data_IF_457503382300
#
_entry.id   IF_457503382300
#
_cell.length_a   1.000
_cell.length_b   1.000
_cell.length_c   1.000
_cell.angle_alpha   90.00
_cell.angle_beta   90.00
_cell.angle_gamma   90.00
#
_symmetry.space_group_name_H-M   'P 1'
#
loop_
_entity.id
_entity.type
_entity.pdbx_description
1 polymer ?
#
# COMPACT_ATOMS: atom_id res chain seq x y z
N UNK A 1 14.79 -0.97 -4.29
CA UNK A 1 15.10 -1.87 -5.65
C UNK A 1 13.67 -1.70 -6.16
N UNK A 2 12.95 -0.99 -7.10
CA UNK A 2 11.51 -0.88 -7.89
C UNK A 2 11.32 -2.40 -8.25
N UNK A 3 11.27 -2.84 -9.78
CA UNK A 3 10.52 -3.60 -10.32
C UNK A 3 9.74 -4.23 -10.75
N UNK A 4 8.52 -3.09 -10.06
CA UNK A 4 7.05 -3.16 -10.78
C UNK A 4 6.44 -2.68 -12.00
N UNK A 5 5.47 -3.04 -12.33
CA UNK A 5 4.77 -3.09 -13.79
C UNK A 5 5.63 -3.00 -15.26
N UNK A 6 6.45 -3.73 -15.26
CA UNK A 6 7.20 -4.16 -16.34
C UNK A 6 6.48 -4.92 -17.33
N UNK A 7 5.73 -5.43 -17.21
CA UNK A 7 5.03 -6.26 -18.13
C UNK A 7 4.98 -5.85 -19.36
N UNK A 8 5.05 -4.52 -19.79
CA UNK A 8 4.69 -3.82 -21.19
C UNK A 8 6.10 -4.32 -21.59
N UNK A 9 7.31 -3.53 -21.05
CA UNK A 9 8.61 -3.58 -21.18
C UNK A 9 9.41 -5.55 -21.35
N UNK A 10 8.29 -6.12 -20.95
CA UNK A 10 8.55 -7.58 -21.44
C UNK A 10 8.53 -8.08 -22.78
N UNK A 11 7.41 -7.53 -23.24
CA UNK A 11 6.86 -7.92 -24.70
C UNK A 11 7.63 -7.47 -25.94
N UNK A 12 8.34 -6.27 -25.26
CA UNK A 12 9.01 -5.14 -26.18
C UNK A 12 10.69 -5.69 -26.00
N UNK A 13 11.00 -6.00 -25.00
CA UNK A 13 12.73 -6.86 -25.02
C UNK A 13 12.25 -8.19 -25.72
N UNK A 14 11.07 -9.08 -25.74
CA UNK A 14 11.17 -10.37 -26.33
C UNK A 14 10.64 -10.00 -28.29
N UNK A 15 10.34 -8.81 -28.22
CA UNK A 15 9.86 -8.98 -30.11
C UNK A 15 10.62 -7.70 -30.67
N UNK A 16 10.90 -6.53 -30.17
CA UNK A 16 10.81 -5.48 -30.43
C UNK A 16 12.78 -4.69 -30.19
N UNK A 17 13.23 -5.24 -29.55
CA UNK A 17 14.92 -4.57 -28.98
C UNK A 17 15.65 -5.57 -29.09
N UNK A 18 16.39 -5.52 -30.55
CA UNK A 18 17.29 -6.28 -31.18
C UNK A 18 18.51 -6.76 -29.85
N UNK A 19 19.11 -5.50 -28.63
CA UNK A 19 20.05 -5.99 -28.07
C UNK A 19 19.24 -6.37 -26.89
N UNK A 20 18.18 -6.73 -26.72
CA UNK A 20 17.44 -7.61 -25.51
C UNK A 20 18.10 -8.85 -26.01
N UNK A 21 16.84 -8.81 -27.11
CA UNK A 21 17.30 -10.01 -27.77
C UNK A 21 18.50 -11.02 -27.73
N UNK A 22 19.29 -10.57 -28.45
CA UNK A 22 20.61 -10.87 -28.07
C UNK A 22 21.14 -11.41 -26.96
N UNK A 23 21.09 -10.35 -25.73
CA UNK A 23 21.07 -10.66 -24.72
C UNK A 23 20.55 -11.86 -23.85
N UNK A 24 18.93 -11.72 -24.06
CA UNK A 24 18.22 -12.90 -23.80
C UNK A 24 18.74 -14.11 -24.76
N UNK A 25 19.60 -14.34 -25.91
CA UNK A 25 20.06 -15.20 -26.35
C UNK A 25 21.04 -15.80 -25.57
N UNK A 26 22.31 -14.73 -25.26
CA UNK A 26 23.38 -15.06 -24.77
C UNK A 26 23.36 -15.89 -23.23
N UNK A 27 22.03 -15.35 -22.33
CA UNK A 27 21.64 -15.99 -21.15
C UNK A 27 20.75 -17.42 -20.98
N UNK A 28 20.58 -17.55 -22.37
CA UNK A 28 20.10 -19.09 -22.86
C UNK A 28 18.21 -18.92 -22.04
N UNK A 29 17.75 -17.50 -21.83
CA UNK A 29 16.25 -16.97 -21.77
C UNK A 29 15.65 -17.05 -22.85
N UNK A 30 14.22 -16.89 -22.71
CA UNK A 30 13.37 -16.74 -23.29
C UNK A 30 11.83 -15.76 -23.32
N UNK A 31 12.00 -15.52 -22.08
CA UNK A 31 11.03 -14.54 -21.49
C UNK A 31 11.49 -13.46 -20.74
N UNK A 32 10.66 -12.09 -20.96
CA UNK A 32 11.37 -10.74 -20.78
C UNK A 32 11.31 -10.57 -18.86
N UNK A 33 10.64 -11.03 -18.48
CA UNK A 33 10.43 -11.60 -17.29
C UNK A 33 11.93 -12.28 -16.70
N UNK A 34 12.66 -13.12 -17.36
CA UNK A 34 13.33 -13.63 -16.66
C UNK A 34 14.96 -12.68 -16.95
N UNK A 35 14.72 -11.95 -17.95
CA UNK A 35 16.02 -10.71 -18.41
C UNK A 35 15.36 -9.70 -16.89
N UNK A 36 14.44 -9.19 -16.41
CA UNK A 36 14.10 -8.38 -15.55
C UNK A 36 14.77 -9.15 -14.45
N UNK A 37 14.37 -9.64 -13.80
CA UNK A 37 14.86 -11.26 -12.93
C UNK A 37 16.77 -11.34 -12.83
N UNK A 38 17.32 -11.67 -14.09
CA UNK A 38 18.48 -11.15 -14.18
C UNK A 38 19.05 -10.06 -14.05
N UNK A 39 18.40 -8.55 -14.40
CA UNK A 39 18.76 -7.46 -14.39
C UNK A 39 19.26 -7.21 -12.58
N UNK A 40 17.45 -6.98 -11.85
CA UNK A 40 17.30 -7.38 -10.61
C UNK A 40 18.34 -8.02 -9.61
N UNK A 41 18.90 -9.40 -10.02
CA UNK A 41 19.57 -9.78 -9.04
C UNK A 41 21.43 -8.92 -9.53
N UNK A 42 21.52 -8.78 -10.47
CA UNK A 42 22.47 -7.71 -10.67
C UNK A 42 22.30 -6.59 -9.51
N UNK A 43 21.73 -5.98 -9.47
CA UNK A 43 21.27 -4.91 -8.97
C UNK A 43 21.41 -5.62 -7.25
N UNK A 44 21.18 -6.53 -6.83
CA UNK A 44 21.15 -7.20 -5.94
C UNK A 44 22.80 -7.40 -5.43
N UNK A 45 23.63 -7.89 -6.27
CA UNK A 45 25.15 -8.29 -6.23
C UNK A 45 25.62 -6.90 -6.13
N UNK A 46 25.37 -5.93 -6.67
CA UNK A 46 26.09 -4.87 -6.49
C UNK A 46 25.56 -4.09 -5.01
N UNK A 47 24.64 -4.27 -4.72
CA UNK A 47 23.67 -3.76 -3.41
C UNK A 47 24.23 -4.61 -2.07
N UNK A 48 24.52 -5.64 -2.14
CA UNK A 48 25.47 -6.47 -1.20
C UNK A 48 26.52 -6.39 -1.08
N UNK A 49 27.34 -6.07 -1.76
CA UNK A 49 28.77 -5.80 -1.60
C UNK A 49 28.73 -4.22 -1.21
N UNK A 50 27.92 -3.38 -1.28
CA UNK A 50 27.77 -2.28 -0.28
C UNK A 50 27.07 -2.52 1.18
N UNK A 51 27.04 -3.71 1.64
CA UNK A 51 26.42 -4.02 2.55
C UNK A 51 24.99 -3.99 2.99
N UNK A 52 24.07 -4.11 1.78
CA UNK A 52 22.94 -3.31 1.58
C UNK A 52 21.88 -4.44 1.41
N UNK A 53 20.47 -4.59 1.96
CA UNK A 53 19.28 -5.51 1.74
C UNK A 53 18.58 -5.10 0.27
N UNK A 54 18.46 -5.91 -0.55
CA UNK A 54 17.66 -5.38 -1.77
C UNK A 54 15.98 -5.66 -1.01
N UNK A 55 15.14 -4.46 -1.11
CA UNK A 55 13.73 -4.90 -1.33
C UNK A 55 13.28 -4.70 -2.48
N UNK A 56 12.34 -5.63 -3.43
CA UNK A 56 11.88 -5.53 -4.41
C UNK A 56 10.07 -5.75 -4.36
N UNK A 57 9.22 -4.79 -5.15
CA UNK A 57 7.66 -5.23 -5.58
C UNK A 57 7.64 -6.80 -5.76
N UNK A 58 6.65 -7.49 -5.68
CA UNK A 58 6.66 -8.88 -5.45
C UNK A 58 6.04 -9.22 -7.35
N UNK A 59 5.78 -8.34 -7.90
CA UNK A 59 5.51 -8.32 -9.54
C UNK A 59 6.60 -8.47 -10.01
N UNK A 60 7.81 -7.76 -9.63
CA UNK A 60 9.44 -8.47 -10.20
C UNK A 60 10.09 -9.13 -9.57
N UNK A 61 9.44 -9.94 -8.51
CA UNK A 61 9.95 -11.57 -8.33
C UNK A 61 9.83 -12.08 -9.29
N UNK A 62 10.41 -13.45 -9.84
CA UNK A 62 10.26 -14.51 -10.04
C UNK A 62 11.17 -15.73 -10.12
N UNK A 63 11.40 -16.44 -10.82
CA UNK A 63 11.76 -18.17 -10.13
C UNK A 63 12.91 -18.15 -9.83
N UNK A 64 13.85 -17.33 -10.58
CA UNK A 64 15.42 -17.02 -10.41
C UNK A 64 15.74 -15.90 -9.72
N UNK A 65 14.78 -15.31 -9.09
CA UNK A 65 14.88 -14.06 -7.76
C UNK A 65 16.17 -14.27 -7.27
N UNK A 66 17.05 -13.92 -6.63
CA UNK A 66 17.92 -14.26 -5.46
C UNK A 66 17.32 -14.56 -4.32
N UNK A 67 17.00 -15.09 -3.39
CA UNK A 67 16.34 -15.85 -2.23
C UNK A 67 16.51 -14.36 -0.86
N UNK A 68 17.27 -14.08 -0.84
CA UNK A 68 17.94 -12.78 -0.36
C UNK A 68 17.06 -11.41 -0.50
N UNK A 69 16.52 -11.52 -1.60
CA UNK A 69 15.85 -10.29 -1.68
C UNK A 69 14.80 -10.19 -1.09
N UNK A 70 14.45 -9.33 -0.39
CA UNK A 70 13.06 -9.04 0.28
C UNK A 70 11.92 -8.80 -0.43
N UNK A 71 10.64 -9.35 -0.20
CA UNK A 71 9.39 -8.87 -1.02
C UNK A 71 8.77 -7.96 -0.85
N UNK A 72 8.37 -7.12 -1.43
CA UNK A 72 7.16 -6.34 -0.82
C UNK A 72 6.01 -6.81 -1.76
N UNK A 73 5.24 -7.15 -1.25
CA UNK A 73 4.02 -7.79 -1.38
C UNK A 73 2.80 -6.30 -1.78
N UNK A 74 2.62 -5.84 -2.87
CA UNK A 74 1.33 -4.86 -3.05
C UNK A 74 0.15 -5.79 -4.50
N UNK A 75 0.76 -6.65 -5.14
CA UNK A 75 -0.07 -6.97 -5.94
C UNK A 75 -0.23 -8.27 -5.41
N UNK A 76 -1.84 -8.65 -5.76
CA UNK A 76 -2.35 -9.96 -4.74
C UNK A 76 -1.72 -11.24 -6.16
N UNK A 77 -1.57 -12.24 -5.14
CA UNK A 77 -1.36 -12.98 -6.24
C UNK A 77 -1.98 -14.92 -5.41
N UNK A 78 -1.87 -15.49 -6.30
CA UNK A 78 -2.48 -17.02 -5.91
C UNK A 78 -1.98 -17.52 -4.36
N UNK A 79 -2.62 -18.28 -3.70
CA UNK A 79 -2.19 -18.41 -1.90
C UNK A 79 -1.15 -19.55 -2.46
N UNK A 80 -1.11 -20.53 -3.62
CA UNK A 80 0.54 -20.86 -3.78
C UNK A 80 1.57 -20.05 -3.92
N UNK A 81 1.34 -19.38 -4.94
CA UNK A 81 2.65 -18.50 -5.45
C UNK A 81 2.82 -17.67 -3.63
N UNK A 82 2.30 -17.01 -2.71
CA UNK A 82 2.45 -16.61 -1.71
C UNK A 82 3.55 -18.11 -0.83
N UNK A 83 2.74 -19.05 -0.32
CA UNK A 83 3.24 -19.91 0.11
C UNK A 83 4.64 -20.35 0.11
N UNK A 84 4.61 -20.14 -1.56
CA UNK A 84 5.50 -21.27 -1.76
C UNK A 84 7.14 -20.02 -2.13
N UNK A 85 6.51 -18.33 -2.20
CA UNK A 85 7.85 -17.38 -1.81
C UNK A 85 7.97 -16.95 -0.43
N UNK A 86 6.49 -16.94 0.29
CA UNK A 86 7.23 -16.67 1.75
C UNK A 86 8.23 -18.14 2.50
N UNK A 87 7.91 -19.18 1.93
CA UNK A 87 8.90 -20.16 2.13
C UNK A 87 10.35 -19.97 1.91
N UNK A 88 10.65 -19.38 0.77
CA UNK A 88 12.24 -18.62 0.23
C UNK A 88 12.46 -17.50 0.59
N UNK A 89 11.73 -16.59 1.07
CA UNK A 89 12.07 -15.03 1.09
C UNK A 89 11.35 -14.42 2.63
N UNK A 90 11.74 -12.99 2.96
CA UNK A 90 11.37 -12.20 3.76
C UNK A 90 10.36 -11.30 2.70
N UNK A 91 9.16 -11.35 3.32
CA UNK A 91 8.37 -10.08 3.16
C UNK A 91 7.72 -8.50 3.51
N UNK A 92 7.64 -7.60 3.05
CA UNK A 92 7.07 -6.38 3.86
C UNK A 92 5.06 -6.69 2.98
N UNK A 93 3.97 -6.53 3.43
CA UNK A 93 3.22 -6.90 3.32
C UNK A 93 2.34 -5.15 3.32
N UNK A 94 2.30 -4.81 1.78
CA UNK A 94 1.09 -3.22 1.68
C UNK A 94 0.00 -4.16 0.99
N UNK A 95 -0.80 -4.87 1.01
CA UNK A 95 -1.52 -5.03 -0.13
C UNK A 95 -2.55 -4.07 -0.48
N UNK A 96 -2.38 -4.14 -2.00
CA UNK A 96 -3.34 -3.15 -2.35
C UNK A 96 -4.78 -3.78 -2.93
N UNK A 97 -6.20 -3.36 -2.69
CA UNK A 97 -5.82 -1.39 -1.98
C UNK A 97 -6.28 -1.36 -0.50
N UNK A 98 -5.73 -2.24 0.45
CA UNK A 98 -5.97 -2.88 1.82
C UNK A 98 -5.10 -2.19 2.74
N UNK A 99 -3.78 -1.71 2.37
CA UNK A 99 -3.06 -0.26 2.64
C UNK A 99 -3.05 0.94 1.69
N UNK A 100 -3.49 1.26 0.66
CA UNK A 100 -3.21 2.22 -0.07
C UNK A 100 -3.85 2.99 0.52
N UNK A 101 -3.43 4.47 1.00
CA UNK A 101 -4.11 5.41 1.66
C UNK A 101 -4.24 6.76 0.42
N UNK A 102 -3.46 6.51 -0.66
CA UNK A 102 -4.18 6.96 -1.69
C UNK A 102 -5.63 6.62 -2.23
N UNK A 103 -6.21 5.84 -1.98
CA UNK A 103 -7.35 5.35 -2.04
C UNK A 103 -8.01 6.14 -1.13
N UNK A 104 -9.37 6.47 -1.67
CA UNK A 104 -10.73 7.04 -1.57
C UNK A 104 -10.96 6.12 0.74
N UNK A 105 -11.61 7.14 1.05
CA UNK A 105 -11.70 6.48 1.92
C UNK A 105 -13.31 5.73 2.45
N UNK A 106 -13.96 5.46 1.65
CA UNK A 106 -15.03 5.07 0.83
C UNK A 106 -14.54 3.41 0.14
N UNK A 107 -13.07 3.05 0.04
CA UNK A 107 -12.68 1.83 -0.40
C UNK A 107 -12.20 1.46 0.64
N UNK A 108 -11.27 2.37 1.18
CA UNK A 108 -10.14 2.48 2.39
C UNK A 108 -10.42 2.66 3.80
N UNK A 109 -11.72 1.94 4.19
CA UNK A 109 -12.25 3.19 5.71
C UNK A 109 -11.17 2.73 6.87
N UNK A 110 -11.75 3.66 7.75
CA UNK A 110 -10.94 2.86 9.23
C UNK A 110 -10.60 1.74 9.72
N UNK A 111 -11.91 1.39 9.40
CA UNK A 111 -12.56 0.17 10.34
C UNK A 111 -11.67 -1.38 9.46
N UNK A 112 -11.55 -1.03 8.41
CA UNK A 112 -10.62 -1.78 7.28
C UNK A 112 -9.17 -1.87 7.83
N UNK A 113 -8.78 -0.60 7.90
CA UNK A 113 -7.94 -0.80 8.42
C UNK A 113 -7.01 -1.26 9.30
N UNK A 114 -7.68 -1.12 10.34
CA UNK A 114 -8.02 -1.52 12.39
C UNK A 114 -7.94 -2.82 11.91
N UNK A 115 -8.53 -3.45 11.05
CA UNK A 115 -8.81 -4.96 10.97
C UNK A 115 -7.75 -5.46 9.87
N UNK A 116 -6.60 -4.96 9.50
CA UNK A 116 -5.79 -5.62 8.55
C UNK A 116 -5.22 -7.17 8.94
N UNK A 117 -5.05 -8.21 8.28
CA UNK A 117 -4.78 -9.45 9.13
C UNK A 117 -4.13 -9.66 8.01
N UNK A 118 -2.38 -10.04 8.38
CA UNK A 118 -1.78 -10.24 7.30
C UNK A 118 -1.63 -11.86 6.75
N UNK A 119 -2.48 -12.66 8.20
CA UNK A 119 -2.82 -14.16 7.86
C UNK A 119 -3.47 -14.32 7.00
N UNK A 120 -5.01 -13.49 6.43
CA UNK A 120 -6.22 -13.03 5.54
C UNK A 120 -5.71 -12.92 4.29
N UNK A 121 -4.51 -12.49 4.43
CA UNK A 121 -3.72 -11.94 3.20
C UNK A 121 -3.33 -13.17 1.96
N UNK A 122 -2.94 -14.23 2.81
CA UNK A 122 -2.12 -15.36 2.50
C UNK A 122 -0.93 -15.71 2.89
N UNK A 123 -0.30 -15.11 3.75
CA UNK A 123 1.00 -14.99 4.51
C UNK A 123 0.64 -16.76 5.64
N UNK A 124 0.99 -17.02 5.36
CA UNK A 124 1.00 -18.10 6.64
C UNK A 124 2.34 -18.15 8.00
N UNK A 125 3.05 -18.09 7.72
CA UNK A 125 4.66 -17.86 7.95
C UNK A 125 5.09 -16.50 8.32
N UNK A 126 4.61 -16.70 9.41
CA UNK A 126 4.58 -14.78 10.22
C UNK A 126 6.57 -14.84 10.51
N UNK A 127 6.85 -15.68 10.83
CA UNK A 127 8.96 -15.66 10.85
C UNK A 127 9.15 -14.78 9.54
N UNK A 128 8.76 -15.57 8.38
CA UNK A 128 8.86 -14.50 7.23
C UNK A 128 8.25 -13.28 6.79
N UNK A 129 7.55 -12.88 7.50
CA UNK A 129 6.81 -11.70 7.29
C UNK A 129 7.27 -10.42 8.56
N UNK A 130 7.77 -9.61 7.61
CA UNK A 130 8.65 -8.23 8.23
C UNK A 130 7.90 -7.41 8.89
N UNK A 131 6.99 -7.41 8.51
CA UNK A 131 6.26 -6.32 8.87
C UNK A 131 4.76 -5.91 7.61
N UNK A 132 4.34 -4.86 8.22
CA UNK A 132 2.92 -4.51 7.48
C UNK A 132 3.59 -2.67 6.95
N UNK A 133 3.46 -2.61 5.66
CA UNK A 133 3.55 -0.84 5.36
C UNK A 133 2.37 -0.23 4.71
N UNK A 134 2.04 1.08 4.46
CA UNK A 134 0.79 1.42 4.00
C UNK A 134 1.47 2.45 2.81
N UNK A 135 0.98 2.47 1.46
CA UNK A 135 1.38 3.36 0.69
C UNK A 135 0.72 4.67 0.78
N UNK A 136 1.31 5.54 -0.42
CA UNK A 136 0.61 6.77 -0.55
C UNK A 136 1.17 7.63 -1.51
N UNK A 137 0.43 7.11 -2.65
CA UNK A 137 0.99 7.15 -4.18
C UNK A 137 0.73 9.06 -4.37
N UNK A 138 1.76 9.98 -4.61
CA UNK A 138 1.27 11.25 -5.02
C UNK A 138 0.51 11.81 -6.31
N UNK A 139 0.27 10.55 -7.63
CA UNK A 139 -0.54 10.41 -8.83
C UNK A 139 -1.45 11.25 -8.49
N UNK A 140 -2.16 11.19 -7.44
CA UNK A 140 -4.08 11.82 -6.88
C UNK A 140 -3.92 12.90 -5.45
N UNK A 141 -2.43 12.98 -5.34
CA UNK A 141 -2.31 13.87 -3.79
C UNK A 141 -1.40 14.90 -4.06
N UNK A 142 -1.73 16.14 -4.86
CA UNK A 142 -1.43 17.47 -5.69
C UNK A 142 -0.45 18.50 -4.07
N UNK A 143 -1.14 17.77 -2.84
CA UNK A 143 -0.92 19.25 -2.32
C UNK A 143 -1.23 18.38 -0.57
N UNK A 144 0.14 18.91 0.34
CA UNK A 144 0.20 18.23 2.03
C UNK A 144 -1.36 18.27 2.56
N UNK A 145 -2.15 19.30 2.39
CA UNK A 145 -3.30 18.94 2.83
C UNK A 145 -3.91 17.83 2.20
N UNK A 146 -4.38 17.62 0.65
CA UNK A 146 -4.35 16.38 0.28
C UNK A 146 -4.34 15.23 1.03
N UNK A 147 -3.03 15.21 1.35
CA UNK A 147 -2.15 14.37 1.74
C UNK A 147 -2.59 13.93 3.32
N UNK A 148 -2.75 14.92 4.22
CA UNK A 148 -3.34 14.98 5.16
C UNK A 148 -4.67 14.17 5.80
N UNK A 149 -5.29 14.53 4.53
CA UNK A 149 -6.99 14.25 4.63
C UNK A 149 -6.75 13.17 3.87
N UNK A 150 -5.79 12.08 3.09
CA UNK A 150 -5.62 11.27 2.79
C UNK A 150 -5.28 9.73 4.09
N UNK A 151 -4.16 10.54 4.82
CA UNK A 151 -3.32 9.53 5.97
C UNK A 151 -4.05 9.26 7.17
N UNK A 152 -4.58 10.76 7.17
CA UNK A 152 -5.03 11.02 8.47
C UNK A 152 -6.77 10.52 8.71
N UNK A 153 -7.29 10.01 9.61
CA UNK A 153 -7.01 9.45 10.78
C UNK A 153 -6.57 8.24 10.12
N UNK A 154 -6.51 7.34 9.20
CA UNK A 154 -6.04 5.88 8.81
C UNK A 154 -4.71 5.82 9.80
N UNK A 155 -3.95 6.27 9.60
CA UNK A 155 -2.27 6.20 10.20
C UNK A 155 -2.77 5.77 11.56
N UNK A 156 -3.37 6.15 12.12
CA UNK A 156 -3.30 5.92 13.94
C UNK A 156 -4.12 4.27 14.03
N UNK A 157 -5.14 3.39 13.41
CA UNK A 157 -5.52 2.32 12.96
C UNK A 157 -4.61 1.79 12.27
N UNK A 158 -3.84 2.04 11.45
CA UNK A 158 -2.72 1.20 11.00
C UNK A 158 -1.35 0.91 12.20
N UNK A 159 -0.70 2.06 12.36
CA UNK A 159 -0.10 1.88 13.60
C UNK A 159 -0.57 0.64 14.94
N UNK A 160 -1.77 0.69 15.32
CA UNK A 160 -2.33 -0.10 16.39
C UNK A 160 -2.37 -1.62 15.62
N UNK A 161 -2.71 -1.43 14.44
CA UNK A 161 -3.07 -2.96 13.44
C UNK A 161 -1.80 -3.54 13.50
N UNK A 162 -0.77 -2.54 13.11
CA UNK A 162 0.92 -3.07 13.28
C UNK A 162 1.60 -3.68 14.36
N UNK A 163 1.18 -3.46 15.49
CA UNK A 163 2.19 -2.97 17.19
C UNK A 163 1.25 -3.80 17.98
N UNK A 164 -0.04 -4.06 17.33
CA UNK A 164 -0.98 -4.33 19.23
C UNK A 164 -0.97 -6.36 18.39
N UNK A 165 -0.95 -7.42 19.13
CA UNK A 165 -1.42 -8.75 18.83
C UNK A 165 -2.74 -8.33 18.97
N UNK A 166 -3.40 -9.83 17.95
CA UNK A 166 -5.08 -9.55 17.64
C UNK A 166 -5.61 -9.56 18.89
N UNK A 167 -5.16 -10.79 19.94
CA UNK A 167 -5.76 -11.15 21.16
C UNK A 167 -6.04 -9.64 21.72
N UNK A 168 -5.44 -8.63 21.73
CA UNK A 168 -5.59 -7.22 22.51
C UNK A 168 -6.44 -6.32 21.99
N UNK A 169 -6.62 -6.40 20.17
CA UNK A 169 -7.70 -5.16 19.77
C UNK A 169 -8.61 -5.34 19.81
N UNK A 170 -9.24 -4.32 19.93
CA UNK A 170 -10.75 -3.89 20.22
C UNK A 170 -10.83 -2.50 19.63
N UNK A 171 -11.81 -2.76 18.71
CA UNK A 171 -12.03 -1.40 17.81
C UNK A 171 -12.93 -0.08 18.51
N UNK A 172 -13.79 -0.99 19.07
CA UNK A 172 -14.34 -0.06 20.20
C UNK A 172 -13.79 1.16 20.95
N UNK A 173 -12.91 0.26 21.77
CA UNK A 173 -12.05 1.01 22.43
C UNK A 173 -10.95 2.20 21.80
N UNK A 174 -10.11 1.71 20.94
CA UNK A 174 -9.08 2.46 19.54
C UNK A 174 -10.55 3.12 19.39
N UNK A 175 -11.21 3.55 19.15
CA UNK A 175 -12.84 4.32 18.15
C UNK A 175 -12.79 5.79 19.36
N UNK A 176 -12.70 4.96 20.64
CA UNK A 176 -12.83 6.18 21.90
C UNK A 176 -11.39 6.30 22.36
N UNK A 177 -10.29 6.43 22.31
CA UNK A 177 -9.25 6.58 22.04
C UNK A 177 -9.06 7.79 20.66
N UNK A 178 -9.37 7.28 19.73
CA UNK A 178 -9.22 8.11 18.16
C UNK A 178 -9.32 9.59 19.17
N UNK A 179 -10.68 9.73 19.49
CA UNK A 179 -11.26 11.44 19.67
C UNK A 179 -10.39 11.95 20.70
N UNK A 180 -9.22 11.39 21.00
CA UNK A 180 -7.93 12.36 21.70
C UNK A 180 -7.25 13.22 20.65
N UNK A 181 -6.83 11.74 19.36
CA UNK A 181 -6.04 12.46 18.60
C UNK A 181 -6.61 13.20 17.35
N UNK A 182 -8.10 13.00 17.43
CA UNK A 182 -8.90 14.15 16.88
C UNK A 182 -8.59 15.72 17.63
N UNK A 183 -8.68 15.58 18.56
CA UNK A 183 -8.44 16.72 19.62
C UNK A 183 -7.20 17.32 18.91
N UNK A 184 -6.18 16.46 19.06
CA UNK A 184 -4.85 17.22 18.72
C UNK A 184 -4.34 17.63 17.75
N UNK A 185 -4.92 16.85 16.67
CA UNK A 185 -4.82 16.99 15.39
C UNK A 185 -5.55 18.57 14.90
N UNK A 186 -6.43 18.77 15.75
CA UNK A 186 -7.58 20.05 15.35
C UNK A 186 -6.52 20.86 15.80
N UNK A 187 -5.69 20.73 16.90
CA UNK A 187 -5.13 21.68 17.66
C UNK A 187 -3.62 22.06 16.92
N UNK A 188 -3.70 21.28 15.92
CA UNK A 188 -2.45 21.21 14.88
C UNK A 188 -2.74 22.12 13.75
N UNK A 189 -4.45 22.03 13.54
CA UNK A 189 -4.45 22.60 12.18
C UNK A 189 -4.64 21.32 11.07
N UNK A 190 -4.30 19.76 11.24
CA UNK A 190 -3.88 19.03 10.49
C UNK A 190 -5.60 18.53 9.98
N UNK A 191 -5.23 18.79 9.08
CA UNK A 191 -6.68 18.22 7.41
C UNK A 191 -6.92 16.92 7.51
N UNK A 192 -7.00 16.30 8.65
CA UNK A 192 -7.72 15.11 8.87
C UNK A 192 -9.04 14.95 8.25
N UNK A 193 -9.46 13.74 7.78
CA UNK A 193 -10.72 13.17 7.02
C UNK A 193 -11.69 13.27 8.26
N UNK A 194 -13.16 13.17 8.31
CA UNK A 194 -13.82 13.44 9.21
C UNK A 194 -15.00 12.06 8.78
N UNK A 195 -14.44 11.45 7.80
CA UNK A 195 -15.28 10.47 7.32
C UNK A 195 -14.63 9.22 7.68
N UNK A 196 -15.50 8.82 8.96
CA UNK A 196 -15.03 7.71 9.45
C UNK A 196 -15.78 6.28 9.31
N UNK A 197 -16.96 6.27 8.31
CA UNK A 197 -17.80 5.39 8.04
C UNK A 197 -17.84 5.50 6.43
N UNK A 198 -17.93 4.05 5.87
CA UNK A 198 -18.39 3.39 4.39
C UNK A 198 -19.62 4.68 4.32
N UNK A 199 -19.91 6.31 3.68
CA UNK A 199 -20.90 6.69 3.77
C UNK A 199 -20.81 6.95 2.11
N UNK A 200 -22.33 6.15 1.67
CA UNK A 200 -23.03 7.31 0.50
C UNK A 200 -22.91 8.56 0.86
N UNK A 201 -22.20 9.58 0.25
CA UNK A 201 -22.77 10.81 0.58
C UNK A 201 -23.08 11.82 -0.86
N UNK A 202 -24.18 12.85 -0.27
CA UNK A 202 -24.56 13.71 -1.65
C UNK A 202 -23.37 14.85 -1.39
N UNK A 203 -22.78 15.40 -2.55
CA UNK A 203 -22.51 16.75 -3.18
C UNK A 203 -22.99 17.32 -4.17
N UNK A 204 -23.38 18.36 -3.50
CA UNK A 204 -24.75 19.33 -4.80
C UNK A 204 -25.64 18.55 -5.41
N UNK A 205 -26.11 17.71 -4.59
CA UNK A 205 -27.36 16.63 -5.27
C UNK A 205 -27.12 15.37 -5.65
N UNK A 206 -25.72 14.84 -5.75
CA UNK A 206 -25.47 13.37 -6.82
C UNK A 206 -25.08 12.97 -5.57
N UNK A 207 -25.76 11.43 -5.72
CA UNK A 207 -25.01 10.84 -4.33
C UNK A 207 -23.68 10.27 -5.33
N UNK A 208 -22.35 10.41 -4.54
CA UNK A 208 -21.08 10.36 -4.78
C UNK A 208 -20.92 8.89 -4.53
N UNK A 209 -20.85 7.27 -4.95
CA UNK A 209 -20.24 6.10 -4.97
C UNK A 209 -19.28 6.29 -5.36
N UNK A 210 -18.17 5.68 -4.99
CA UNK A 210 -16.90 6.01 -5.28
C UNK A 210 -15.93 5.12 -4.91
N UNK A 211 -15.74 4.49 -6.28
CA UNK A 211 -13.88 4.16 -6.60
C UNK A 211 -13.81 5.15 -7.44
N UNK A 212 -12.54 5.76 -6.79
CA UNK A 212 -11.91 6.93 -7.38
C UNK A 212 -12.70 8.90 -7.07
N UNK A 213 -13.64 8.90 -6.77
CA UNK A 213 -14.18 10.58 -6.83
C UNK A 213 -13.30 10.93 -5.61
N UNK A 214 -12.01 10.90 -5.37
CA UNK A 214 -11.30 11.53 -4.06
C UNK A 214 -11.94 13.69 -4.18
N UNK A 215 -11.97 13.58 -5.16
CA UNK A 215 -12.12 15.58 -5.19
C UNK A 215 -13.79 15.22 -4.47
N UNK A 216 -14.23 14.71 -4.50
CA UNK A 216 -16.03 14.70 -3.98
C UNK A 216 -15.98 14.32 -2.38
N UNK A 217 -15.01 13.36 -2.09
CA UNK A 217 -14.48 12.99 -0.70
C UNK A 217 -14.06 14.38 0.24
N UNK A 218 -12.58 15.11 -0.51
CA UNK A 218 -12.49 16.33 -0.20
C UNK A 218 -13.28 17.60 0.30
N UNK A 219 -14.30 17.52 -1.06
CA UNK A 219 -15.41 18.57 -0.55
C UNK A 219 -15.81 18.37 0.50
N UNK A 220 -16.33 17.28 0.43
CA UNK A 220 -17.65 16.90 1.66
C UNK A 220 -16.62 16.96 3.04
N UNK A 221 -15.65 16.65 2.96
CA UNK A 221 -14.90 16.72 4.42
C UNK A 221 -14.49 18.40 4.95
N UNK A 222 -14.67 19.62 4.03
CA UNK A 222 -14.47 20.52 3.93
C UNK A 222 -15.80 21.49 4.31
N UNK A 223 -17.10 20.44 3.96
CA UNK A 223 -18.36 20.90 4.19
C UNK A 223 -18.42 20.32 5.48
N UNK A 224 -17.40 19.20 6.33
CA UNK A 224 -17.97 19.00 7.66
C UNK A 224 -16.64 19.79 8.52
N UNK A 225 -16.03 20.38 7.90
CA UNK A 225 -15.17 21.13 8.50
C UNK A 225 -15.80 22.70 9.26
N UNK A 226 -16.65 22.94 8.29
CA UNK A 226 -17.87 24.47 8.74
C UNK A 226 -19.05 23.85 9.70
N UNK A 227 -19.22 22.67 9.29
CA UNK A 227 -20.80 22.78 10.45
C UNK A 227 -19.66 22.18 11.76
N UNK A 228 -18.70 21.72 11.88
CA UNK A 228 -17.75 21.63 12.96
C UNK A 228 -17.63 22.97 14.19
N UNK A 229 -17.43 24.13 12.98
CA UNK A 229 -16.95 25.09 13.52
C UNK A 229 -18.12 25.88 13.82
N UNK A 230 -19.19 25.87 13.31
CA UNK A 230 -20.61 26.31 13.94
C UNK A 230 -21.06 26.22 15.24
N UNK A 231 -20.57 24.66 14.80
CA UNK A 231 -21.15 24.30 16.23
C UNK A 231 -20.20 24.26 17.80
N UNK A 232 -19.71 24.71 17.67
CA UNK A 232 -18.15 25.50 18.63
C UNK A 232 -18.15 26.63 19.04
N UNK A 233 -18.80 27.54 18.02
CA UNK A 233 -19.21 28.64 18.58
C UNK A 233 -20.54 29.24 19.23
N UNK A 234 -21.29 27.96 19.64
CA UNK A 234 -22.26 28.13 19.91
C UNK A 234 -22.43 28.21 21.74
#
# INVERSE_FOLDING_TARGET
MGGDEAAKGHKIWEKDCPVCQAKMKELGITKGKELQVYFNNRVNDMLKKLGKTSIEWNDGIGDNTDTDVVGHYWLLRTPSWIKEENDKRKFIVSTCPALYFDYSHAVVPLKKVYNFDVVKSGFVNDKNVLGIEFESWSEWIDTYDAWEFSVYPRIFAFAESSWTEDKYKNYKDFYKRLNFFKMYMKSKNVNYSRIEKKLWFKVKNKTVFHLGNRGAEYKYNEQLKVKEFKENDK
#
